data_IF_378959870414
#
_entry.id   IF_378959870414
#
_cell.length_a   1.000
_cell.length_b   1.000
_cell.length_c   1.000
_cell.angle_alpha   90.00
_cell.angle_beta   90.00
_cell.angle_gamma   90.00
#
_symmetry.space_group_name_H-M   'P 1'
#
loop_
_entity.id
_entity.type
_entity.pdbx_description
1 polymer ?
#
# COMPACT_ATOMS: atom_id res chain seq x y z
N UNK A 1 27.77 13.81 24.82
CA UNK A 1 27.34 13.68 23.50
C UNK A 1 25.53 14.38 23.92
N UNK A 2 25.39 15.27 22.91
CA UNK A 2 23.97 15.70 23.08
C UNK A 2 23.38 15.19 22.14
N UNK A 3 22.65 14.93 22.04
CA UNK A 3 21.34 14.36 21.38
C UNK A 3 20.03 15.73 20.83
N UNK A 4 20.32 16.21 19.85
CA UNK A 4 19.67 17.22 19.18
C UNK A 4 18.59 16.64 18.99
N UNK A 5 17.51 16.72 19.46
CA UNK A 5 16.49 16.80 19.51
C UNK A 5 16.19 17.44 18.19
N UNK A 6 15.60 17.17 16.80
CA UNK A 6 14.85 17.98 15.92
C UNK A 6 13.28 17.79 16.10
N UNK A 7 12.74 18.70 17.45
CA UNK A 7 11.50 18.63 17.08
C UNK A 7 10.47 19.50 16.13
N UNK A 8 10.38 19.02 15.78
CA UNK A 8 9.22 19.45 14.39
C UNK A 8 8.72 20.19 14.69
N UNK A 9 8.36 21.58 14.69
CA UNK A 9 7.17 22.58 15.13
C UNK A 9 5.95 22.20 15.17
N UNK A 10 5.00 22.53 15.43
CA UNK A 10 3.52 22.07 15.48
C UNK A 10 3.01 23.39 14.42
N UNK A 11 3.52 23.95 13.51
CA UNK A 11 3.45 24.37 12.43
C UNK A 11 4.23 23.86 10.99
N UNK A 12 4.92 23.03 11.09
CA UNK A 12 5.56 22.47 10.07
C UNK A 12 4.85 21.04 10.22
N UNK A 13 4.50 20.68 11.32
CA UNK A 13 3.66 19.38 11.45
C UNK A 13 2.68 19.73 10.87
N UNK A 14 2.28 20.54 11.01
CA UNK A 14 0.44 20.34 10.29
C UNK A 14 0.76 20.77 8.49
N UNK A 15 2.00 21.17 8.39
CA UNK A 15 1.97 21.62 7.02
C UNK A 15 2.56 20.51 5.99
N UNK A 16 3.42 19.91 6.71
CA UNK A 16 3.72 18.16 6.22
C UNK A 16 2.13 17.15 6.42
N UNK A 17 1.85 17.45 7.36
CA UNK A 17 0.30 16.14 7.61
C UNK A 17 -1.17 17.28 6.07
N UNK A 18 -0.63 17.89 6.38
CA UNK A 18 -1.91 18.82 4.71
C UNK A 18 -0.95 18.14 3.51
N UNK A 19 -0.13 18.34 2.74
CA UNK A 19 0.83 18.34 2.13
C UNK A 19 0.59 16.31 1.84
N UNK A 20 1.20 15.61 2.61
CA UNK A 20 0.86 14.14 2.96
C UNK A 20 -0.88 14.01 2.16
N UNK A 21 -1.62 14.37 3.20
CA UNK A 21 -2.75 14.16 3.12
C UNK A 21 -3.09 14.39 1.40
N UNK A 22 -2.74 15.43 0.76
CA UNK A 22 -3.23 16.11 -0.77
C UNK A 22 -2.35 15.10 -1.63
N UNK A 23 -1.11 14.32 -0.99
CA UNK A 23 0.09 14.25 -2.26
C UNK A 23 -1.16 12.26 -2.33
N UNK A 24 -2.05 12.02 -0.93
CA UNK A 24 -2.66 10.44 -0.91
C UNK A 24 -3.11 10.79 -1.70
N UNK A 25 -4.52 11.73 -1.58
CA UNK A 25 -5.79 12.32 -2.38
C UNK A 25 -5.65 12.06 -4.39
N UNK A 26 -4.28 13.01 -4.38
CA UNK A 26 -3.84 13.06 -5.83
C UNK A 26 -3.26 11.33 -6.59
N UNK A 27 -3.05 10.98 -5.40
CA UNK A 27 -2.24 9.18 -5.68
C UNK A 27 -3.35 8.57 -5.84
N UNK A 28 -4.49 8.32 -5.12
CA UNK A 28 -5.72 7.82 -4.64
C UNK A 28 -6.74 7.97 -6.54
N UNK A 29 -6.35 9.15 -6.46
CA UNK A 29 -7.47 9.65 -8.21
C UNK A 29 -6.72 9.29 -9.31
N UNK A 30 -5.48 9.06 -9.24
CA UNK A 30 -4.29 8.76 -10.23
C UNK A 30 -4.31 7.22 -10.05
N UNK A 31 -4.37 6.56 -8.90
CA UNK A 31 -4.83 4.85 -9.74
C UNK A 31 -6.21 4.89 -9.50
N UNK A 32 -7.10 5.76 -9.54
CA UNK A 32 -8.85 4.92 -10.00
C UNK A 32 -8.88 5.61 -11.28
N UNK A 33 -8.10 6.44 -11.93
CA UNK A 33 -8.07 7.20 -13.22
C UNK A 33 -7.29 6.08 -14.30
N UNK A 34 -6.10 5.54 -13.80
CA UNK A 34 -5.33 4.66 -14.25
C UNK A 34 -5.93 2.94 -14.27
N UNK A 35 -6.53 2.70 -13.35
CA UNK A 35 -7.15 1.07 -13.07
C UNK A 35 -8.73 1.36 -14.05
N UNK A 36 -9.40 2.66 -14.18
CA UNK A 36 -10.93 3.17 -15.21
C UNK A 36 -10.05 2.99 -16.68
N UNK A 37 -8.91 3.33 -16.84
CA UNK A 37 -8.24 3.41 -18.59
C UNK A 37 -7.71 2.08 -18.84
N UNK A 38 -7.13 1.75 -17.81
CA UNK A 38 -6.27 0.48 -18.10
C UNK A 38 -7.80 -1.02 -18.37
N UNK A 39 -8.52 -0.72 -17.47
CA UNK A 39 -9.44 -1.85 -17.17
C UNK A 39 -10.82 -1.30 -18.42
N UNK A 40 -10.84 -0.20 -18.72
CA UNK A 40 -12.24 0.35 -19.61
C UNK A 40 -12.52 -1.08 -21.03
N UNK A 41 -12.54 -2.10 -21.00
CA UNK A 41 -12.93 -3.00 -21.55
C UNK A 41 -13.66 -4.28 -20.54
N UNK A 42 -13.26 -4.15 -19.05
CA UNK A 42 -14.32 -4.94 -18.63
C UNK A 42 -15.34 -4.50 -17.92
N UNK A 43 -16.62 -4.51 -17.78
CA UNK A 43 -17.69 -4.09 -17.64
C UNK A 43 -17.87 -3.43 -16.30
N UNK A 44 -18.11 -1.81 -15.70
CA UNK A 44 -18.10 -1.50 -14.61
C UNK A 44 -16.49 -1.15 -13.48
N UNK A 45 -15.23 -0.81 -14.68
CA UNK A 45 -13.92 -1.03 -14.59
C UNK A 45 -14.35 0.25 -13.57
N UNK A 46 -14.77 1.50 -13.42
CA UNK A 46 -14.78 2.83 -12.34
C UNK A 46 -14.83 1.64 -10.91
N UNK A 47 -15.52 0.62 -10.93
CA UNK A 47 -15.95 -0.44 -9.42
C UNK A 47 -14.93 -0.62 -9.32
N UNK A 48 -13.80 -1.24 -9.68
CA UNK A 48 -12.52 -2.00 -9.36
C UNK A 48 -11.73 -0.72 -8.99
N UNK A 49 -11.49 0.38 -9.78
CA UNK A 49 -10.78 1.59 -8.86
C UNK A 49 -11.35 2.01 -7.92
N UNK A 50 -12.35 2.18 -7.13
CA UNK A 50 -12.95 2.18 -6.22
C UNK A 50 -12.62 1.09 -5.09
N UNK A 51 -12.98 0.03 -5.22
CA UNK A 51 -12.30 -1.10 -4.49
C UNK A 51 -10.91 -0.85 -4.05
N UNK A 52 -10.21 -0.82 -5.21
CA UNK A 52 -8.56 -0.21 -4.69
C UNK A 52 -8.17 0.58 -4.17
N UNK A 53 -8.90 1.95 -4.36
CA UNK A 53 -8.92 3.00 -3.22
C UNK A 53 -9.59 2.65 -2.02
N UNK A 54 -10.76 2.05 -1.43
CA UNK A 54 -11.03 1.18 -0.38
C UNK A 54 -9.90 0.64 0.56
N UNK A 55 -9.51 -0.36 -0.30
CA UNK A 55 -8.42 -1.14 0.23
C UNK A 55 -7.07 -0.57 0.76
N UNK A 56 -6.70 0.47 -0.10
CA UNK A 56 -5.42 0.71 -0.23
C UNK A 56 -5.79 1.65 1.26
N UNK A 57 -6.96 2.24 1.34
CA UNK A 57 -6.95 3.13 2.55
C UNK A 57 -7.27 2.50 3.96
N UNK A 58 -7.71 0.98 4.02
CA UNK A 58 -7.77 -0.33 4.55
C UNK A 58 -6.40 -0.12 5.41
N UNK A 59 -5.76 -0.59 4.37
CA UNK A 59 -4.31 -1.72 4.73
C UNK A 59 -3.42 0.02 5.56
N UNK A 60 -3.88 1.05 4.71
CA UNK A 60 -3.06 2.32 5.44
C UNK A 60 -3.30 2.77 6.87
N UNK A 61 -4.48 2.15 7.52
CA UNK A 61 -5.28 1.97 8.71
C UNK A 61 -4.91 1.21 9.25
N UNK A 62 -4.30 0.17 8.88
CA UNK A 62 -4.03 -0.75 9.66
C UNK A 62 -2.53 -0.74 10.49
N UNK A 63 -1.78 0.11 9.19
CA UNK A 63 -0.40 0.11 9.52
C UNK A 63 -0.32 1.96 10.84
N UNK A 64 -0.90 2.69 10.34
CA UNK A 64 -1.04 3.74 11.26
C UNK A 64 -1.59 2.91 13.13
N UNK A 65 -2.79 2.19 12.90
CA UNK A 65 -3.14 1.71 14.16
C UNK A 65 -2.33 0.90 14.83
N UNK A 66 -0.97 0.22 14.10
CA UNK A 66 -0.18 -0.54 14.65
C UNK A 66 1.08 0.28 15.08
N UNK A 67 1.24 1.59 14.47
CA UNK A 67 2.11 2.41 14.76
C UNK A 67 1.56 2.93 15.71
N UNK A 68 0.80 3.63 16.48
CA UNK A 68 -0.26 3.85 17.96
C UNK A 68 0.09 3.11 18.84
N UNK A 69 -0.46 1.51 18.38
CA UNK A 69 -0.39 0.83 19.37
C UNK A 69 1.38 0.53 19.84
N UNK A 70 2.99 1.03 18.63
CA UNK A 70 3.91 0.65 18.96
C UNK A 70 4.37 1.56 19.74
N UNK A 71 3.24 3.09 20.08
CA UNK A 71 4.30 3.90 20.80
C UNK A 71 3.96 3.14 22.63
N UNK A 72 3.02 2.55 22.85
CA UNK A 72 3.17 1.92 24.18
C UNK A 72 4.49 1.00 24.49
N UNK A 73 5.27 0.67 23.66
CA UNK A 73 6.60 0.38 23.33
C UNK A 73 8.06 1.35 23.35
N UNK A 74 7.54 2.58 23.14
CA UNK A 74 8.56 3.77 22.58
C UNK A 74 8.79 4.18 21.15
N UNK A 75 8.11 3.35 20.49
CA UNK A 75 8.01 4.23 19.30
C UNK A 75 7.43 5.13 18.72
N UNK A 76 8.00 6.27 18.02
CA UNK A 76 7.84 7.30 17.58
C UNK A 76 7.25 8.03 16.31
N UNK A 77 6.65 8.68 15.80
CA UNK A 77 5.84 8.82 15.02
C UNK A 77 6.87 9.85 13.97
N UNK A 78 7.50 9.02 13.46
CA UNK A 78 8.94 9.85 12.37
C UNK A 78 8.89 9.90 11.02
N UNK A 79 9.89 10.04 10.44
CA UNK A 79 10.27 10.18 8.91
C UNK A 79 10.22 8.45 8.72
N UNK A 80 10.99 7.64 9.53
CA UNK A 80 10.67 6.28 8.85
C UNK A 80 9.20 5.38 8.91
N UNK A 81 8.66 6.36 9.99
CA UNK A 81 7.13 5.39 9.56
C UNK A 81 6.22 6.28 8.57
N UNK A 82 6.68 7.28 8.12
CA UNK A 82 5.89 7.89 6.88
C UNK A 82 6.53 6.82 5.76
N UNK A 83 7.94 6.85 5.57
CA UNK A 83 8.40 6.05 4.64
C UNK A 83 8.19 4.71 4.42
N UNK A 84 7.64 3.99 5.58
CA UNK A 84 6.86 2.82 5.74
C UNK A 84 5.65 2.99 5.33
N UNK A 85 4.80 3.76 5.43
CA UNK A 85 3.59 4.06 5.22
C UNK A 85 3.18 3.77 3.34
N UNK A 86 4.40 4.75 3.28
CA UNK A 86 4.48 4.87 1.81
C UNK A 86 4.42 3.75 0.73
N UNK A 87 5.38 3.15 1.43
CA UNK A 87 6.11 1.67 0.82
C UNK A 87 4.96 0.36 1.03
N UNK A 88 4.01 0.75 2.16
CA UNK A 88 2.85 -0.48 2.36
C UNK A 88 1.61 0.45 0.94
N UNK A 89 1.44 1.46 0.87
CA UNK A 89 0.55 1.48 -0.10
C UNK A 89 0.93 1.51 -1.17
N UNK A 90 2.31 1.43 -1.44
CA UNK A 90 2.82 1.40 -2.86
C UNK A 90 2.44 -0.30 -3.42
N UNK A 91 3.01 -1.06 -2.42
CA UNK A 91 3.01 -2.44 -2.12
C UNK A 91 1.24 -2.87 -2.65
N UNK A 92 0.78 -2.73 -1.85
CA UNK A 92 -0.89 -2.75 -1.61
C UNK A 92 -1.62 -2.43 -2.67
N UNK A 93 -1.21 -1.42 -3.48
CA UNK A 93 -1.75 -1.25 -4.98
C UNK A 93 -1.22 -1.66 -5.79
N UNK A 94 -0.25 -2.07 -6.16
CA UNK A 94 0.61 -3.09 -6.75
C UNK A 94 0.12 -4.49 -7.17
N UNK A 95 -0.38 -5.04 -5.71
CA UNK A 95 -1.04 -6.40 -5.54
C UNK A 95 -2.28 -6.35 -6.40
N UNK A 96 -2.85 -5.20 -6.14
CA UNK A 96 -4.33 -5.45 -6.31
C UNK A 96 -4.59 -5.13 -7.91
N UNK A 97 -3.33 -4.55 -8.11
CA UNK A 97 -3.18 -4.41 -10.22
C UNK A 97 -3.28 -5.59 -11.11
N UNK A 98 -2.11 -6.74 -10.24
CA UNK A 98 -2.00 -8.05 -10.61
C UNK A 98 -3.13 -8.40 -10.43
N UNK A 99 -4.06 -8.75 -9.42
CA UNK A 99 -5.26 -9.47 -9.41
C UNK A 99 -6.26 -9.15 -11.03
N UNK A 100 -6.53 -7.60 -10.62
CA UNK A 100 -7.28 -7.28 -11.29
C UNK A 100 -6.97 -7.47 -12.90
N UNK A 101 -5.80 -7.19 -13.14
CA UNK A 101 -5.17 -7.93 -14.15
C UNK A 101 -5.40 -9.44 -14.72
N UNK A 102 -5.40 -9.96 -13.85
CA UNK A 102 -5.55 -11.32 -13.99
C UNK A 102 -7.34 -11.89 -14.19
N UNK A 103 -8.10 -11.08 -13.71
CA UNK A 103 -9.68 -11.12 -13.76
C UNK A 103 -10.08 -10.82 -14.89
N UNK A 104 -8.97 -9.47 -15.84
CA UNK A 104 -9.51 -9.05 -16.50
C UNK A 104 -8.90 -10.13 -17.75
N UNK A 105 -7.96 -10.91 -17.67
CA UNK A 105 -7.25 -11.91 -18.51
C UNK A 105 -8.44 -12.80 -18.90
N UNK A 106 -8.94 -13.48 -17.39
CA UNK A 106 -9.40 -14.56 -17.33
C UNK A 106 -10.83 -14.33 -17.88
N UNK A 107 -11.41 -13.11 -17.32
CA UNK A 107 -12.96 -12.76 -18.49
C UNK A 107 -12.60 -12.87 -19.68
N UNK A 108 -11.61 -12.67 -20.38
CA UNK A 108 -11.79 -13.09 -22.48
C UNK A 108 -11.58 -14.38 -22.44
N UNK A 109 -10.77 -15.37 -21.48
CA UNK A 109 -10.78 -16.81 -21.95
C UNK A 109 -11.96 -17.88 -21.56
N UNK A 110 -12.76 -17.34 -20.14
CA UNK A 110 -13.20 -18.01 -19.42
C UNK A 110 -15.02 -17.45 -19.27
N UNK A 111 -15.41 -17.11 -21.12
CA UNK A 111 -16.68 -16.18 -20.77
C UNK A 111 -17.95 -16.72 -20.14
N UNK A 112 -17.51 -18.12 -19.92
CA UNK A 112 -19.05 -18.70 -19.70
C UNK A 112 -19.05 -19.08 -18.42
N UNK A 113 -18.31 -18.60 -17.24
CA UNK A 113 -17.98 -18.25 -15.88
C UNK A 113 -18.76 -17.64 -15.37
N UNK A 114 -19.67 -18.12 -14.54
CA UNK A 114 -20.22 -16.61 -13.47
C UNK A 114 -18.78 -15.66 -12.62
N UNK A 115 -19.75 -14.82 -12.46
CA UNK A 115 -18.06 -13.57 -11.91
C UNK A 115 -17.96 -14.02 -10.67
N UNK A 116 -18.19 -14.63 -9.82
CA UNK A 116 -17.81 -15.11 -8.33
C UNK A 116 -16.93 -15.93 -8.74
N UNK A 117 -16.85 -17.16 -9.54
CA UNK A 117 -16.17 -17.84 -10.12
C UNK A 117 -14.86 -17.59 -10.82
N UNK A 118 -15.10 -16.75 -11.55
CA UNK A 118 -13.99 -16.16 -12.03
C UNK A 118 -13.06 -15.51 -11.35
N UNK A 119 -13.37 -14.50 -10.40
CA UNK A 119 -12.79 -13.91 -9.52
C UNK A 119 -12.01 -14.64 -8.66
N UNK A 120 -12.78 -16.03 -7.96
CA UNK A 120 -11.91 -16.56 -6.93
C UNK A 120 -10.72 -17.74 -7.68
N UNK A 121 -11.32 -18.32 -9.16
CA UNK A 121 -9.89 -18.70 -9.98
C UNK A 121 -9.04 -17.62 -10.22
N UNK A 122 -9.28 -16.28 -10.47
CA UNK A 122 -7.96 -15.48 -10.56
C UNK A 122 -7.14 -15.16 -9.50
N UNK A 123 -7.82 -14.84 -7.84
CA UNK A 123 -7.25 -14.85 -7.06
C UNK A 123 -5.94 -15.82 -6.75
N UNK A 124 -6.88 -17.02 -6.92
CA UNK A 124 -6.07 -18.72 -6.73
C UNK A 124 -4.75 -18.23 -7.78
N UNK A 125 -4.94 -17.88 -8.94
CA UNK A 125 -3.79 -18.08 -9.61
C UNK A 125 -2.55 -16.95 -9.63
N UNK A 126 -2.97 -15.89 -9.21
CA UNK A 126 -2.05 -15.15 -8.22
C UNK A 126 -1.56 -15.25 -6.65
N UNK A 127 -2.19 -15.96 -6.00
CA UNK A 127 -1.75 -16.10 -4.45
C UNK A 127 -0.22 -15.82 -4.40
N UNK A 128 0.14 -16.99 -5.35
CA UNK A 128 1.61 -17.30 -4.73
C UNK A 128 2.55 -16.06 -5.25
N UNK A 129 2.16 -15.69 -6.28
CA UNK A 129 3.34 -14.06 -6.41
C UNK A 129 2.99 -13.19 -5.11
N UNK A 130 1.58 -13.17 -5.26
CA UNK A 130 1.44 -12.31 -3.96
C UNK A 130 1.91 -12.32 -2.52
N UNK A 131 1.69 -13.69 -2.42
CA UNK A 131 2.40 -14.24 -1.09
C UNK A 131 4.24 -13.92 -1.21
N UNK A 132 4.76 -14.08 -2.03
CA UNK A 132 6.33 -13.84 -2.43
C UNK A 132 6.79 -12.77 -2.64
N UNK A 133 5.95 -12.11 -2.86
CA UNK A 133 6.14 -10.45 -3.19
C UNK A 133 6.25 -9.96 -1.96
N UNK A 134 4.91 -10.47 -1.00
CA UNK A 134 5.04 -9.69 0.56
C UNK A 134 5.91 -10.39 1.34
N UNK A 135 6.17 -11.47 1.39
CA UNK A 135 7.38 -11.87 2.24
C UNK A 135 8.98 -11.35 1.46
N UNK A 136 9.41 -10.98 0.21
CA UNK A 136 10.50 -10.48 0.00
C UNK A 136 10.53 -9.18 0.57
N UNK A 137 8.94 -8.49 0.70
CA UNK A 137 9.64 -7.20 0.76
C UNK A 137 9.53 -7.01 2.20
N UNK A 138 8.83 -7.73 2.77
CA UNK A 138 9.15 -7.73 4.60
C UNK A 138 10.58 -8.25 4.97
N UNK A 139 11.51 -9.27 4.18
CA UNK A 139 12.52 -9.43 4.27
C UNK A 139 13.45 -8.70 3.91
N UNK A 140 13.68 -7.77 2.94
CA UNK A 140 14.58 -6.44 2.33
C UNK A 140 13.86 -5.48 3.64
N UNK A 141 12.65 -5.48 3.65
CA UNK A 141 12.58 -3.76 5.20
C UNK A 141 13.05 -4.34 6.10
N UNK A 142 13.05 -5.87 6.89
CA UNK A 142 13.77 -6.42 8.28
C UNK A 142 15.34 -6.05 7.73
N UNK A 143 15.94 -6.08 6.80
CA UNK A 143 17.06 -6.65 6.71
C UNK A 143 17.96 -4.95 6.46
N UNK A 144 17.32 -3.76 5.91
CA UNK A 144 17.05 -2.94 5.64
C UNK A 144 17.52 -1.88 6.73
N UNK A 145 16.36 -2.06 8.34
CA UNK A 145 15.95 -1.60 9.40
C UNK A 145 17.29 -2.23 10.08
N UNK A 146 17.67 -3.35 9.95
CA UNK A 146 18.96 -4.65 11.20
C UNK A 146 20.03 -3.68 10.22
N UNK A 147 20.23 -3.17 9.22
CA UNK A 147 21.87 -2.63 8.93
C UNK A 147 21.81 -1.39 9.50
N UNK A 148 20.55 -0.52 9.06
CA UNK A 148 20.65 0.89 9.36
C UNK A 148 20.72 1.37 11.24
N UNK A 149 20.25 0.13 11.85
CA UNK A 149 20.41 -0.38 13.50
C UNK A 149 21.87 -0.20 13.95
N UNK A 150 22.45 -0.98 13.40
CA UNK A 150 23.93 -1.23 13.04
C UNK A 150 24.54 -0.19 12.87
N UNK A 151 24.40 0.49 12.19
CA UNK A 151 25.04 1.92 11.72
C UNK A 151 24.49 3.22 12.54
N UNK A 152 23.54 2.94 13.26
CA UNK A 152 22.82 4.00 14.16
C UNK A 152 23.60 3.58 15.62
N UNK A 153 23.97 2.77 15.77
CA UNK A 153 24.73 2.31 17.19
C UNK A 153 26.07 2.54 17.19
N UNK A 154 26.73 3.37 16.44
CA UNK A 154 28.21 3.54 16.07
C UNK A 154 28.58 5.14 16.15
#
# INVERSE_FOLDING_TARGET
MRYSISSVGPSIGSEVATRAALAVLAAALGVILYIWFAFRSIPNSFRYGVCAVIAMIHDSLIVISLSCLGQFWGWQFDSLTLTALLTVIGFSVQDKIVVFDRIRENSRIYRKLDFETLVNHSIVQTLERSINTQLMTSEFMHLAMALLGVFSLR
#
